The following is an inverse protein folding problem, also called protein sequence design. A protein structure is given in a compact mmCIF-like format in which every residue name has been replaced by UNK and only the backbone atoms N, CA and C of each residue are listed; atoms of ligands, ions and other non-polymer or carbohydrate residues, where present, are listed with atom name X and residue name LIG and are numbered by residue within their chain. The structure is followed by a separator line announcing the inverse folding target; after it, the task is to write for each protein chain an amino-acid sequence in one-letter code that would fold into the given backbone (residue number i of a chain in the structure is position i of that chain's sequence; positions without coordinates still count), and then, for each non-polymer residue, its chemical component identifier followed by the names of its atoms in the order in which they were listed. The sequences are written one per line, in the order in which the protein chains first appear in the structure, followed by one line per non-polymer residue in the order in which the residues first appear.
data_IF_006488578866
#
_entry.id   IF_006488578866
#
_cell.length_a   1.000
_cell.length_b   1.000
_cell.length_c   1.000
_cell.angle_alpha   90.00
_cell.angle_beta   90.00
_cell.angle_gamma   90.00
#
_symmetry.space_group_name_H-M   'P 1'
#
loop_
_entity.id
_entity.type
_entity.pdbx_description
1 polymer ?
#
# COMPACT_ATOMS: atom_id res chain seq x y z
N UNK A 1 12.27 -2.17 -40.36
CA UNK A 1 12.42 -0.95 -40.02
C UNK A 1 14.11 -0.91 -38.74
N UNK A 2 15.27 -0.18 -39.55
CA UNK A 2 16.59 -0.34 -38.92
C UNK A 2 16.33 -0.22 -37.16
N UNK A 3 16.48 -1.31 -36.12
CA UNK A 3 16.49 -1.66 -35.19
C UNK A 3 17.62 -1.42 -34.35
N UNK A 4 18.65 0.31 -34.95
CA UNK A 4 19.45 0.61 -34.23
C UNK A 4 19.74 0.58 -32.56
N UNK A 5 20.86 -0.61 -32.50
CA UNK A 5 20.79 -0.61 -31.14
C UNK A 5 21.40 0.91 -30.43
N UNK A 6 20.52 0.89 -29.14
CA UNK A 6 20.29 2.39 -28.29
C UNK A 6 21.73 2.54 -27.70
N UNK A 7 22.09 4.05 -27.83
CA UNK A 7 23.64 3.94 -27.38
C UNK A 7 23.39 4.06 -25.90
N UNK A 8 24.56 3.69 -25.00
CA UNK A 8 24.11 3.87 -23.72
C UNK A 8 23.98 4.83 -23.16
N UNK A 9 24.20 5.93 -23.36
CA UNK A 9 23.82 7.62 -23.16
C UNK A 9 22.01 7.21 -23.05
N UNK A 10 21.51 6.85 -24.25
CA UNK A 10 20.23 6.52 -24.69
C UNK A 10 19.59 5.77 -23.57
N UNK A 11 20.32 4.46 -23.66
CA UNK A 11 19.76 3.67 -22.50
C UNK A 11 19.24 4.17 -21.05
N UNK A 12 20.39 5.32 -20.93
CA UNK A 12 20.56 5.77 -19.55
C UNK A 12 19.24 6.63 -19.35
N UNK A 13 18.91 7.52 -20.46
CA UNK A 13 17.89 8.48 -20.63
C UNK A 13 16.58 7.79 -20.53
N UNK A 14 16.51 6.41 -21.48
CA UNK A 14 15.49 5.97 -21.14
C UNK A 14 14.74 5.43 -20.07
N UNK A 15 16.06 5.07 -19.12
CA UNK A 15 15.79 4.20 -17.94
C UNK A 15 15.11 5.22 -16.87
N UNK A 16 15.88 6.41 -16.96
CA UNK A 16 15.05 7.65 -15.87
C UNK A 16 14.10 8.03 -16.01
N UNK A 17 13.57 8.25 -17.06
CA UNK A 17 12.39 8.98 -17.95
C UNK A 17 10.97 7.52 -17.23
N UNK A 18 11.17 6.91 -17.70
CA UNK A 18 10.33 5.33 -16.73
C UNK A 18 10.00 5.27 -15.38
N UNK A 19 11.36 4.65 -14.88
CA UNK A 19 11.91 4.83 -13.47
C UNK A 19 12.01 5.93 -12.44
N UNK A 20 11.23 6.79 -12.29
CA UNK A 20 11.65 8.35 -11.59
C UNK A 20 10.35 8.40 -10.83
N UNK A 21 10.94 9.08 -9.85
CA UNK A 21 10.50 9.75 -8.62
C UNK A 21 11.14 10.52 -7.90
N UNK A 22 11.20 10.13 -6.14
CA UNK A 22 12.73 11.35 -5.65
C UNK A 22 14.27 11.13 -6.68
N UNK A 23 14.57 12.47 -6.53
CA UNK A 23 16.14 12.75 -7.26
C UNK A 23 17.22 13.15 -6.26
N UNK A 24 16.95 13.36 -4.84
CA UNK A 24 17.51 13.41 -3.71
C UNK A 24 17.55 12.45 -2.78
N UNK A 25 17.41 10.80 -3.40
CA UNK A 25 17.43 9.88 -2.19
C UNK A 25 17.02 8.77 -3.51
N UNK A 26 17.96 7.42 -3.05
CA UNK A 26 17.67 6.25 -3.33
C UNK A 26 17.97 5.10 -3.02
N UNK A 27 17.14 4.27 -2.69
CA UNK A 27 17.69 2.45 -2.40
C UNK A 27 18.27 1.72 -2.64
N UNK A 28 19.40 1.20 -2.12
CA UNK A 28 20.68 0.21 -2.60
C UNK A 28 20.16 -1.03 -1.62
N UNK A 29 20.68 -1.90 -1.89
CA UNK A 29 21.24 -3.21 -1.32
C UNK A 29 22.79 -3.43 -1.48
N UNK A 30 23.22 -4.21 0.07
CA UNK A 30 24.43 -5.10 -0.86
C UNK A 30 24.27 -6.60 -0.76
N UNK A 31 24.44 -6.67 -2.29
CA UNK A 31 24.49 -7.76 -3.07
C UNK A 31 24.74 -9.16 -2.44
N UNK A 32 25.48 -9.25 -1.29
CA UNK A 32 25.92 -10.27 -0.90
C UNK A 32 24.79 -10.83 0.48
N UNK A 33 24.68 -9.36 1.23
CA UNK A 33 24.04 -10.11 2.50
C UNK A 33 22.20 -9.43 2.40
N UNK A 34 22.08 -9.26 0.82
CA UNK A 34 20.63 -8.58 0.61
C UNK A 34 20.15 -6.99 1.31
N UNK A 35 20.93 -6.77 2.57
CA UNK A 35 20.58 -5.90 3.19
C UNK A 35 20.25 -4.30 2.84
N UNK A 36 18.91 -4.04 2.94
CA UNK A 36 18.86 -2.41 2.41
C UNK A 36 19.00 -1.85 3.31
N UNK A 37 19.51 0.02 1.98
CA UNK A 37 19.67 1.09 2.94
C UNK A 37 19.37 2.02 1.74
N UNK A 38 19.08 3.23 2.89
CA UNK A 38 18.60 4.39 2.07
C UNK A 38 20.39 4.70 1.54
N UNK A 39 20.26 5.85 0.69
CA UNK A 39 21.24 6.43 0.19
C UNK A 39 20.53 7.82 0.10
N UNK A 40 21.70 9.05 0.72
CA UNK A 40 20.91 10.39 0.42
C UNK A 40 21.65 10.90 -0.30
N UNK A 41 21.96 10.78 -1.10
CA UNK A 41 22.26 11.66 -2.73
C UNK A 41 21.68 11.74 -3.81
N UNK A 42 21.79 12.59 -4.70
CA UNK A 42 21.24 12.80 -5.84
C UNK A 42 21.08 11.60 -7.23
N UNK A 43 20.46 11.27 -7.90
CA UNK A 43 19.76 10.45 -8.40
C UNK A 43 20.79 10.98 -10.19
N UNK A 44 21.50 10.52 -10.43
CA UNK A 44 22.12 11.25 -11.73
C UNK A 44 22.23 9.79 -12.70
N UNK A 45 22.59 10.00 -14.09
CA UNK A 45 23.20 9.33 -14.82
C UNK A 45 24.28 7.79 -14.68
N UNK A 46 25.09 8.39 -13.80
CA UNK A 46 26.24 7.76 -13.15
C UNK A 46 25.59 6.96 -12.01
N UNK A 47 24.51 7.13 -10.82
CA UNK A 47 23.97 6.08 -9.91
C UNK A 47 23.57 4.89 -11.14
N UNK A 48 22.93 5.27 -12.10
CA UNK A 48 21.65 4.47 -13.04
C UNK A 48 23.04 3.87 -14.02
N UNK A 49 23.94 4.78 -14.42
CA UNK A 49 24.51 3.75 -15.47
C UNK A 49 25.19 2.45 -14.25
N UNK A 50 25.65 3.02 -13.22
CA UNK A 50 26.05 1.96 -12.28
C UNK A 50 25.12 0.34 -11.54
N UNK A 51 24.01 1.08 -11.96
CA UNK A 51 23.13 -0.26 -11.80
C UNK A 51 23.04 -0.99 -13.16
N UNK A 52 22.59 -0.17 -14.06
CA UNK A 52 22.45 -1.01 -15.70
C UNK A 52 23.94 -2.17 -15.96
N UNK A 53 25.24 -1.51 -15.24
CA UNK A 53 26.25 -2.65 -15.27
C UNK A 53 26.33 -3.32 -14.41
N UNK A 54 25.58 -3.55 -13.77
CA UNK A 54 25.48 -4.60 -12.00
C UNK A 54 26.52 -4.22 -11.12
N UNK A 55 26.92 -2.73 -11.16
CA UNK A 55 28.02 -2.56 -10.00
C UNK A 55 27.23 -1.91 -8.53
N UNK A 56 26.12 -1.47 -8.50
CA UNK A 56 25.67 -0.79 -7.54
C UNK A 56 23.55 -1.36 -7.63
N UNK A 57 23.23 -1.73 -6.54
CA UNK A 57 21.79 -1.63 -7.20
C UNK A 57 21.20 -0.54 -6.94
N UNK A 58 19.98 0.13 -7.40
CA UNK A 58 19.52 1.22 -7.70
C UNK A 58 17.70 0.73 -7.13
N UNK A 59 17.52 1.55 -5.99
CA UNK A 59 16.08 1.64 -6.01
C UNK A 59 15.06 2.97 -6.04
N UNK A 60 14.35 2.81 -6.88
CA UNK A 60 13.30 4.61 -6.55
C UNK A 60 12.71 4.78 -5.40
N UNK A 61 12.25 5.63 -5.73
CA UNK A 61 11.19 6.12 -3.95
C UNK A 61 10.24 7.02 -5.00
N UNK A 62 8.73 6.18 -5.32
CA UNK A 62 8.11 6.56 -6.26
C UNK A 62 7.29 7.72 -6.01
N UNK A 63 7.11 7.96 -4.95
CA UNK A 63 5.95 9.29 -4.13
C UNK A 63 6.87 10.47 -4.20
N UNK A 64 6.52 11.30 -4.26
CA UNK A 64 7.17 12.95 -4.48
C UNK A 64 5.55 13.42 -4.11
N UNK A 65 5.92 14.04 -2.98
CA UNK A 65 4.44 14.91 -2.25
C UNK A 65 3.41 13.72 -1.99
N UNK A 66 2.36 13.79 -2.91
CA UNK A 66 1.19 13.29 -3.16
C UNK A 66 0.93 12.85 -4.73
N UNK A 67 2.08 12.92 -5.42
CA UNK A 67 1.98 12.59 -6.39
C UNK A 67 2.90 11.27 -6.85
N UNK A 68 2.86 10.80 -7.97
CA UNK A 68 3.59 9.19 -8.53
C UNK A 68 3.57 9.65 -10.00
N UNK A 69 5.06 8.79 -10.50
CA UNK A 69 4.55 8.88 -12.04
C UNK A 69 4.89 7.16 -12.73
N UNK A 70 4.65 6.28 -11.71
CA UNK A 70 4.70 4.87 -11.24
C UNK A 70 3.79 4.24 -10.26
N UNK A 71 2.81 2.79 -10.79
CA UNK A 71 2.88 2.02 -9.73
C UNK A 71 3.80 1.08 -9.90
N UNK A 72 4.03 0.01 -8.77
CA UNK A 72 4.33 -0.84 -8.90
C UNK A 72 3.22 -1.87 -7.88
N UNK A 73 3.14 -2.89 -8.03
CA UNK A 73 2.65 -4.16 -7.43
C UNK A 73 3.46 -5.51 -7.43
N UNK A 74 3.79 -5.55 -5.75
CA UNK A 74 4.93 -6.56 -5.46
C UNK A 74 4.25 -7.77 -4.81
N UNK A 75 4.54 -8.79 -5.92
CA UNK A 75 4.14 -10.09 -5.76
C UNK A 75 5.05 -11.80 -5.25
N UNK A 76 5.50 -11.24 -3.98
CA UNK A 76 6.09 -12.00 -3.44
C UNK A 76 5.74 -13.04 -3.44
N UNK A 77 6.34 -14.67 -3.55
CA UNK A 77 6.30 -15.51 -3.23
C UNK A 77 5.36 -16.35 -3.77
N UNK A 78 4.45 -15.45 -4.67
CA UNK A 78 3.18 -15.92 -5.36
C UNK A 78 3.59 -16.54 -6.83
N UNK A 79 2.88 -17.57 -7.22
CA UNK A 79 2.89 -17.89 -8.55
C UNK A 79 2.84 -17.21 -9.80
N UNK A 80 3.49 -16.79 -10.79
CA UNK A 80 3.61 -16.02 -12.17
C UNK A 80 2.27 -15.27 -13.00
N UNK A 81 1.27 -16.88 -12.52
CA UNK A 81 0.04 -16.39 -13.23
C UNK A 81 -0.93 -15.36 -12.08
N UNK A 82 -0.17 -15.24 -11.09
CA UNK A 82 -1.26 -13.65 -10.90
C UNK A 82 -0.95 -12.68 -10.79
N UNK A 83 0.51 -12.28 -11.53
CA UNK A 83 1.00 -11.16 -12.02
C UNK A 83 0.48 -11.73 -13.46
N UNK A 84 0.02 -12.28 -13.84
CA UNK A 84 -0.66 -12.41 -15.13
C UNK A 84 -2.18 -11.88 -15.09
N UNK A 85 -2.52 -12.38 -14.15
CA UNK A 85 -4.73 -11.96 -13.49
C UNK A 85 -4.53 -10.52 -13.38
N UNK A 86 -3.05 -10.16 -12.69
CA UNK A 86 -3.36 -8.90 -12.22
C UNK A 86 -3.12 -7.86 -13.41
N UNK A 87 -2.13 -8.12 -14.33
CA UNK A 87 -2.23 -7.87 -16.31
C UNK A 87 -3.31 -7.40 -16.71
N UNK A 88 -3.78 -9.15 -16.07
CA UNK A 88 -5.27 -9.07 -17.40
C UNK A 88 -6.27 -7.73 -16.83
N UNK A 89 -6.44 -8.29 -15.56
CA UNK A 89 -7.55 -6.84 -14.89
C UNK A 89 -7.38 -5.71 -14.73
N UNK A 90 -6.11 -5.40 -14.85
CA UNK A 90 -5.68 -3.60 -15.39
C UNK A 90 -6.29 -3.79 -17.06
N UNK A 91 -5.77 -4.38 -17.90
CA UNK A 91 -6.52 -4.49 -19.47
C UNK A 91 -7.83 -4.57 -19.72
N UNK A 92 -8.92 -4.79 -18.31
CA UNK A 92 -10.53 -4.31 -19.26
C UNK A 92 -10.79 -3.01 -17.80
N UNK A 93 -9.43 -2.02 -17.09
CA UNK A 93 -9.54 -1.47 -16.91
C UNK A 93 -9.31 0.18 -17.85
N UNK A 94 -8.25 -0.62 -19.13
CA UNK A 94 -8.28 0.06 -20.05
C UNK A 94 -6.90 0.58 -19.70
N UNK A 95 -5.87 0.06 -18.37
CA UNK A 95 -5.01 0.68 -18.08
C UNK A 95 -3.85 -0.71 -18.54
N UNK A 96 -2.74 -0.35 -18.95
CA UNK A 96 -1.58 -1.27 -19.90
C UNK A 96 -0.32 -1.26 -18.31
N UNK A 97 0.22 -2.65 -18.28
CA UNK A 97 0.95 -2.80 -16.78
C UNK A 97 1.94 -4.12 -17.49
N UNK A 98 2.90 -3.86 -16.90
CA UNK A 98 4.26 -4.75 -17.32
C UNK A 98 4.55 -5.61 -16.41
N UNK A 99 5.19 -7.19 -16.98
CA UNK A 99 5.42 -7.82 -15.71
C UNK A 99 7.70 -8.02 -15.55
N UNK A 100 7.24 -7.77 -14.81
CA UNK A 100 9.40 -8.30 -14.38
C UNK A 100 9.20 -9.08 -13.40
N UNK A 101 9.91 -9.87 -13.75
CA UNK A 101 10.78 -11.41 -12.94
C UNK A 101 11.19 -10.78 -11.21
N UNK A 102 10.98 -10.45 -10.56
CA UNK A 102 12.14 -10.18 -9.55
C UNK A 102 13.25 -10.45 -9.31
N UNK A 103 13.56 -10.02 -8.19
CA UNK A 103 15.81 -10.19 -8.08
C UNK A 103 15.73 -11.46 -7.00
N UNK A 104 14.19 -12.07 -6.39
CA UNK A 104 14.13 -13.47 -6.02
C UNK A 104 13.34 -14.74 -6.14
N UNK A 105 11.91 -14.77 -5.68
CA UNK A 105 10.93 -15.28 -5.95
C UNK A 105 9.71 -14.83 -6.19
N UNK A 106 8.90 -14.23 -7.13
CA UNK A 106 8.07 -13.43 -7.33
C UNK A 106 8.00 -12.64 -8.31
N UNK A 107 7.21 -11.74 -8.77
CA UNK A 107 7.34 -10.83 -10.12
C UNK A 107 7.01 -9.23 -9.38
N UNK A 108 6.90 -8.23 -10.27
CA UNK A 108 6.66 -7.02 -9.90
C UNK A 108 5.54 -7.03 -11.42
N UNK A 109 4.64 -5.90 -10.99
CA UNK A 109 3.73 -5.74 -12.03
C UNK A 109 3.90 -4.32 -12.22
N UNK A 110 4.32 -3.44 -13.16
CA UNK A 110 4.64 -2.20 -13.07
C UNK A 110 3.31 -1.58 -13.91
N UNK A 111 3.41 -0.18 -13.85
CA UNK A 111 2.55 1.23 -14.37
C UNK A 111 3.19 2.38 -14.67
N UNK A 112 3.10 2.85 -16.19
CA UNK A 112 3.88 4.34 -16.24
C UNK A 112 2.81 5.27 -16.45
N UNK A 113 2.87 6.46 -16.33
CA UNK A 113 2.16 7.59 -16.56
C UNK A 113 2.97 8.78 -16.74
N UNK A 114 2.64 9.36 -17.99
CA UNK A 114 3.49 10.31 -18.36
C UNK A 114 3.71 11.61 -18.18
N UNK A 115 2.27 11.89 -17.08
CA UNK A 115 2.71 13.12 -16.23
C UNK A 115 2.38 12.51 -14.65
N UNK A 116 2.79 13.09 -13.72
CA UNK A 116 2.49 13.09 -12.34
C UNK A 116 1.26 12.86 -11.72
N UNK A 117 0.49 11.87 -11.65
CA UNK A 117 -0.88 11.67 -11.02
C UNK A 117 -0.87 11.52 -9.44
N UNK A 118 -2.02 11.61 -8.83
CA UNK A 118 -2.32 11.39 -7.71
C UNK A 118 -2.13 10.44 -7.44
N UNK A 119 -0.87 9.70 -6.12
CA UNK A 119 -0.27 8.51 -5.56
C UNK A 119 -2.21 7.60 -5.40
N UNK A 120 -2.85 9.11 -4.36
CA UNK A 120 -4.07 8.27 -3.86
C UNK A 120 -5.15 7.13 -5.25
N UNK A 121 -5.30 8.20 -6.67
CA UNK A 121 -5.63 7.46 -7.52
C UNK A 121 -5.47 6.23 -8.13
N UNK A 122 -3.80 6.13 -8.42
CA UNK A 122 -3.44 5.29 -9.02
C UNK A 122 -3.31 3.57 -7.81
N UNK A 123 -3.15 4.03 -6.79
CA UNK A 123 -3.31 3.04 -5.54
C UNK A 123 -4.94 2.48 -5.30
N UNK A 124 -6.12 3.65 -5.61
CA UNK A 124 -7.29 3.10 -5.14
C UNK A 124 -7.96 2.13 -6.51
N UNK A 125 -7.49 2.79 -7.42
CA UNK A 125 -7.51 1.44 -8.83
C UNK A 125 -6.81 0.69 -8.49
N UNK A 126 -5.40 0.35 -8.28
CA UNK A 126 -5.01 -0.71 -7.92
C UNK A 126 -5.77 -1.92 -6.68
N UNK A 127 -5.94 -1.21 -5.69
CA UNK A 127 -6.86 -1.87 -4.88
C UNK A 127 -8.08 -2.48 -5.30
N UNK A 128 -8.32 -2.00 -6.37
CA UNK A 128 -9.93 -2.59 -7.08
C UNK A 128 -9.55 -3.95 -7.69
N UNK A 129 -8.57 -3.36 -8.47
CA UNK A 129 -7.92 -4.66 -9.49
C UNK A 129 -7.41 -6.27 -8.30
N UNK A 130 -6.40 -5.90 -7.61
CA UNK A 130 -6.32 -6.52 -6.66
C UNK A 130 -7.32 -7.09 -5.76
N UNK A 131 -8.69 -6.38 -5.77
CA UNK A 131 -9.65 -7.11 -4.73
C UNK A 131 -10.12 -7.85 -5.65
N UNK A 132 -10.55 -8.32 -7.26
CA UNK A 132 -11.08 -8.56 -7.99
C UNK A 132 -10.32 -10.06 -7.94
N UNK A 133 -8.73 -9.86 -8.12
CA UNK A 133 -8.48 -11.45 -8.68
C UNK A 133 -7.92 -11.57 -6.77
N UNK A 134 -8.41 -11.55 -5.91
CA UNK A 134 -8.53 -11.75 -4.53
C UNK A 134 -7.14 -11.38 -4.05
N UNK A 135 -6.01 -10.79 -4.29
CA UNK A 135 -4.98 -10.28 -4.05
C UNK A 135 -4.97 -9.21 -3.04
N UNK A 136 -6.25 -8.43 -2.36
CA UNK A 136 -6.79 -7.60 -1.68
C UNK A 136 -4.53 -6.65 -0.53
N UNK A 137 -3.92 -8.07 -0.87
CA UNK A 137 -2.85 -7.96 0.66
C UNK A 137 -1.57 -8.27 -0.34
N UNK A 138 -1.24 -7.36 -1.48
CA UNK A 138 -0.39 -7.28 -2.59
C UNK A 138 0.08 -6.13 -1.77
N UNK A 139 1.72 -5.93 -1.94
CA UNK A 139 2.25 -4.44 -1.61
C UNK A 139 1.82 -3.49 -3.08
N UNK A 140 1.90 -2.25 -2.67
CA UNK A 140 1.46 -1.34 -3.68
C UNK A 140 2.46 -0.77 -3.66
N UNK A 141 3.04 -0.25 -4.32
CA UNK A 141 3.85 0.97 -4.37
C UNK A 141 3.76 2.29 -5.12
N UNK A 142 3.70 3.61 -5.05
CA UNK A 142 3.67 3.80 -3.49
C UNK A 142 3.12 3.05 -2.97
N UNK A 143 3.83 3.06 -1.45
CA UNK A 143 2.76 2.30 -0.30
C UNK A 143 1.78 3.60 0.47
N UNK A 144 2.32 4.84 0.51
CA UNK A 144 1.29 5.74 1.07
C UNK A 144 0.51 6.76 -0.36
N UNK A 145 -0.29 7.15 0.09
CA UNK A 145 -1.32 8.01 -0.84
C UNK A 145 -0.47 9.93 -0.58
N UNK A 146 0.18 9.94 0.50
CA UNK A 146 1.19 11.35 0.59
C UNK A 146 2.52 10.93 1.76
N UNK A 147 3.81 11.97 1.49
CA UNK A 147 4.43 11.64 2.08
C UNK A 147 3.68 12.73 3.67
N UNK A 148 4.21 12.05 4.64
CA UNK A 148 4.33 12.80 6.14
C UNK A 148 5.24 12.89 6.93
N UNK A 149 5.46 13.48 8.29
CA UNK A 149 6.29 13.41 8.87
C UNK A 149 7.38 12.11 9.34
N UNK A 150 6.33 11.26 9.38
CA UNK A 150 7.12 9.36 9.59
C UNK A 150 7.60 8.85 8.84
N UNK A 151 7.49 9.02 7.63
CA UNK A 151 7.51 8.74 5.86
C UNK A 151 8.15 9.78 5.29
N UNK A 152 9.05 10.43 5.49
CA UNK A 152 9.27 11.92 4.66
C UNK A 152 10.23 11.21 3.78
N UNK A 153 10.66 10.02 3.32
CA UNK A 153 11.13 9.85 1.89
C UNK A 153 10.13 8.81 1.05
N UNK A 154 8.96 8.18 1.92
CA UNK A 154 8.35 6.82 1.76
C UNK A 154 8.81 5.47 1.45
N UNK A 155 8.93 5.27 0.98
CA UNK A 155 9.30 3.45 0.87
C UNK A 155 9.89 3.77 -1.11
N UNK A 156 11.43 2.93 -0.82
CA UNK A 156 11.76 2.76 -2.24
C UNK A 156 11.53 1.33 -2.41
N UNK A 157 11.57 0.86 -3.99
CA UNK A 157 11.26 -0.68 -4.46
C UNK A 157 12.46 -0.66 -5.67
N UNK A 158 13.01 -2.04 -5.52
CA UNK A 158 14.03 -2.31 -6.36
C UNK A 158 13.72 -2.29 -7.72
N UNK A 159 14.75 -1.61 -8.32
CA UNK A 159 14.31 -0.80 -9.59
C UNK A 159 15.08 -2.31 -11.03
N UNK A 160 14.21 -2.68 -11.72
CA UNK A 160 14.27 -3.64 -12.63
C UNK A 160 15.71 -3.18 -13.76
N UNK A 161 15.99 -4.42 -14.30
CA UNK A 161 17.31 -4.10 -15.19
C UNK A 161 18.65 -4.02 -14.21
N UNK A 162 18.90 -4.77 -13.34
CA UNK A 162 20.07 -4.79 -12.48
C UNK A 162 21.15 -5.58 -13.38
N UNK A 163 22.22 -5.30 -13.69
CA UNK A 163 22.94 -5.65 -15.02
C UNK A 163 22.96 -7.07 -14.65
N UNK A 164 23.78 -7.27 -13.15
CA UNK A 164 24.42 -8.22 -12.55
C UNK A 164 23.27 -9.67 -12.69
N UNK A 165 21.70 -9.00 -12.38
CA UNK A 165 20.87 -10.03 -11.99
C UNK A 165 20.19 -10.32 -13.64
N UNK A 166 20.13 -8.99 -14.70
CA UNK A 166 19.64 -8.99 -16.06
C UNK A 166 20.11 -10.15 -16.95
N UNK A 167 21.48 -10.06 -16.58
CA UNK A 167 22.43 -11.63 -17.53
C UNK A 167 21.52 -12.90 -16.95
N UNK A 168 21.15 -12.89 -15.90
CA UNK A 168 20.91 -14.12 -15.17
C UNK A 168 18.85 -14.58 -15.19
N UNK A 169 18.30 -13.71 -16.44
CA UNK A 169 17.19 -13.47 -16.59
C UNK A 169 16.59 -13.16 -15.75
N UNK A 170 17.01 -11.79 -14.33
CA UNK A 170 16.02 -12.11 -13.26
C UNK A 170 16.23 -10.76 -13.28
N UNK A 171 15.17 -9.36 -12.77
CA UNK A 171 14.94 -8.08 -12.81
C UNK A 171 14.59 -7.59 -14.41
N UNK A 172 14.19 -8.65 -15.25
CA UNK A 172 13.94 -8.43 -16.86
C UNK A 172 12.71 -8.62 -16.91
N UNK A 173 11.94 -7.87 -17.86
CA UNK A 173 10.24 -7.59 -18.05
C UNK A 173 9.81 -8.80 -19.08
N UNK A 174 9.14 -9.83 -19.11
CA UNK A 174 8.15 -10.56 -19.75
C UNK A 174 7.56 -9.91 -20.82
N UNK A 175 7.50 -11.10 -22.04
CA UNK A 175 6.80 -11.31 -23.09
C UNK A 175 5.08 -11.73 -22.36
N UNK A 176 4.15 -11.13 -21.86
CA UNK A 176 3.11 -11.82 -21.48
C UNK A 176 2.25 -12.13 -22.55
N UNK A 177 2.05 -11.55 -24.29
CA UNK A 177 1.60 -12.38 -25.14
C UNK A 177 2.39 -13.28 -25.68
N UNK A 178 3.28 -13.56 -25.44
CA UNK A 178 3.85 -14.65 -25.77
C UNK A 178 4.95 -15.36 -24.74
N UNK A 179 3.83 -15.49 -23.83
CA UNK A 179 4.26 -16.21 -22.72
C UNK A 179 5.02 -17.87 -22.40
N UNK A 180 6.16 -17.88 -21.75
CA UNK A 180 6.67 -17.04 -20.50
C UNK A 180 7.97 -16.38 -20.72
N UNK A 181 8.48 -16.25 -21.92
CA UNK A 181 9.75 -15.31 -22.40
C UNK A 181 10.17 -14.24 -21.81
N UNK A 182 11.08 -13.88 -21.62
CA UNK A 182 12.04 -12.22 -21.88
C UNK A 182 11.61 -12.01 -22.97
N UNK A 183 11.56 -10.71 -22.80
CA UNK A 183 11.52 -9.82 -24.22
C UNK A 183 12.95 -10.04 -25.30
N UNK A 184 13.31 -10.40 -25.59
CA UNK A 184 14.54 -10.36 -26.56
C UNK A 184 15.24 -9.07 -26.77
N UNK A 185 14.43 -8.20 -26.55
CA UNK A 185 15.46 -6.57 -26.32
C UNK A 185 14.70 -5.93 -25.61
N UNK A 186 15.09 -6.05 -24.39
CA UNK A 186 14.16 -5.33 -23.17
C UNK A 186 14.16 -3.84 -23.68
N UNK A 187 15.54 -3.08 -24.10
CA UNK A 187 15.48 -1.45 -24.16
C UNK A 187 14.42 -1.22 -25.54
N UNK A 188 14.01 -1.95 -26.63
CA UNK A 188 13.12 -1.91 -27.58
C UNK A 188 11.75 -1.63 -26.83
N UNK A 189 11.53 -2.88 -25.89
CA UNK A 189 10.39 -3.45 -25.11
C UNK A 189 10.08 -2.13 -24.21
N UNK A 190 11.31 -1.54 -23.40
CA UNK A 190 10.75 -0.12 -22.62
C UNK A 190 10.81 0.86 -23.73
N UNK A 191 11.18 1.29 -24.15
CA UNK A 191 10.93 2.41 -25.69
C UNK A 191 9.28 2.27 -25.93
N UNK A 192 8.47 1.30 -26.18
CA UNK A 192 7.46 0.73 -26.57
C UNK A 192 6.43 0.93 -25.47
N UNK A 193 6.91 0.75 -24.36
CA UNK A 193 5.87 1.43 -23.15
C UNK A 193 4.83 2.11 -23.50
N UNK A 194 3.65 1.60 -23.00
CA UNK A 194 2.96 2.73 -23.32
C UNK A 194 2.54 3.27 -21.72
N UNK A 195 2.22 4.45 -21.93
CA UNK A 195 1.48 5.37 -20.55
C UNK A 195 -0.11 6.15 -20.59
N UNK A 196 -0.34 6.36 -19.32
CA UNK A 196 -1.55 6.98 -19.10
C UNK A 196 -1.52 7.96 -18.27
N UNK A 197 -2.41 8.79 -18.33
CA UNK A 197 -2.39 10.09 -18.07
C UNK A 197 -3.67 10.65 -17.03
N UNK A 198 -3.45 11.66 -16.19
CA UNK A 198 -4.24 11.75 -14.98
C UNK A 198 -5.85 11.96 -15.21
N UNK A 199 -5.89 12.16 -16.57
CA UNK A 199 -7.45 12.10 -17.23
C UNK A 199 -8.25 11.01 -16.84
N UNK A 200 -7.32 9.84 -17.26
CA UNK A 200 -8.04 8.04 -17.44
C UNK A 200 -8.26 7.88 -16.22
N UNK A 201 -7.50 8.07 -15.18
CA UNK A 201 -7.19 8.08 -13.94
C UNK A 201 -8.90 8.42 -13.20
N UNK A 202 -8.90 10.24 -12.78
CA UNK A 202 -9.86 10.44 -13.00
C UNK A 202 -11.22 9.75 -13.53
N UNK A 203 -11.38 9.71 -14.75
CA UNK A 203 -12.34 8.72 -15.33
C UNK A 203 -12.79 7.16 -14.68
N UNK A 204 -11.59 6.66 -14.50
CA UNK A 204 -11.55 5.21 -13.78
C UNK A 204 -12.04 5.56 -12.24
N UNK A 205 -11.77 6.64 -11.29
CA UNK A 205 -12.09 6.95 -9.69
C UNK A 205 -13.73 7.12 -10.01
N UNK A 206 -14.38 8.01 -11.03
CA UNK A 206 -15.43 7.95 -11.23
C UNK A 206 -16.15 7.10 -11.52
N UNK A 207 -15.92 6.63 -12.48
CA UNK A 207 -17.07 5.60 -13.15
C UNK A 207 -16.50 4.26 -12.46
N UNK A 208 -15.96 3.89 -11.56
CA UNK A 208 -15.57 3.30 -10.37
C UNK A 208 -16.55 3.18 -8.92
N UNK A 209 -16.58 4.37 -8.77
CA UNK A 209 -17.05 5.50 -7.44
C UNK A 209 -15.84 5.12 -6.56
N UNK A 210 -15.09 5.22 -6.98
CA UNK A 210 -13.97 5.02 -6.04
C UNK A 210 -13.34 6.29 -5.07
N UNK A 211 -12.90 6.30 -4.06
CA UNK A 211 -12.40 7.46 -2.85
C UNK A 211 -11.01 8.29 -4.62
N UNK A 212 -11.43 9.52 -4.31
CA UNK A 212 -11.17 10.75 -5.20
C UNK A 212 -10.26 11.61 -4.44
N UNK A 213 -10.19 11.80 -2.84
CA UNK A 213 -9.53 12.24 -2.51
C UNK A 213 -8.85 11.52 -1.00
N UNK A 214 -7.53 12.11 -0.64
CA UNK A 214 -7.00 11.57 0.08
C UNK A 214 -7.03 11.83 1.57
N UNK A 215 -7.84 13.42 1.79
CA UNK A 215 -8.08 14.49 2.84
C UNK A 215 -10.03 14.16 2.61
N UNK A 216 -10.57 13.83 2.13
CA UNK A 216 -11.63 13.95 1.99
C UNK A 216 -12.74 12.78 1.99
N UNK A 217 -12.41 12.03 2.76
CA UNK A 217 -13.74 11.25 2.88
C UNK A 217 -14.70 12.10 3.41
N UNK A 218 -15.90 12.22 2.45
CA UNK A 218 -17.29 12.23 2.76
C UNK A 218 -17.66 11.67 4.14
N UNK A 219 -17.69 12.91 5.49
CA UNK A 219 -18.78 12.27 6.05
C UNK A 219 -19.62 11.45 5.77
N UNK A 220 -19.84 10.23 5.90
CA UNK A 220 -21.28 9.07 5.63
C UNK A 220 -21.76 9.40 4.24
N UNK A 221 -21.28 8.58 3.04
CA UNK A 221 -22.22 8.05 2.38
C UNK A 221 -22.60 6.30 2.46
N UNK A 222 -23.30 6.16 3.72
CA UNK A 222 -23.85 4.49 3.71
C UNK A 222 -23.96 3.84 2.51
N UNK A 223 -23.38 2.59 1.97
CA UNK A 223 -23.49 1.26 1.21
C UNK A 223 -23.11 0.40 2.00
N UNK A 224 -21.72 0.27 2.80
CA UNK A 224 -20.80 -0.82 2.73
C UNK A 224 -20.65 -0.81 4.41
N UNK A 225 -21.37 -0.98 4.90
CA UNK A 225 -21.26 -0.58 6.90
C UNK A 225 -21.36 -2.35 7.38
N UNK A 226 -20.52 -3.01 6.57
CA UNK A 226 -20.71 -4.62 7.27
C UNK A 226 -20.86 -5.09 8.40
N UNK A 227 -20.15 -3.51 9.25
CA UNK A 227 -19.49 -3.43 10.85
C UNK A 227 -20.06 -2.05 11.44
N UNK A 228 -21.26 -1.47 11.57
CA UNK A 228 -21.58 -0.22 12.28
C UNK A 228 -20.62 -0.77 13.74
N UNK A 229 -20.71 0.09 14.38
CA UNK A 229 -19.93 0.11 15.97
C UNK A 229 -20.53 -1.35 16.54
N UNK A 230 -19.56 -2.16 16.31
CA UNK A 230 -19.79 -3.34 16.69
C UNK A 230 -20.43 -3.42 18.47
N UNK A 231 -21.22 -4.30 18.74
CA UNK A 231 -21.97 -4.30 19.90
C UNK A 231 -21.03 -4.19 21.08
N UNK A 232 -20.02 -4.46 21.20
CA UNK A 232 -18.46 -4.57 22.70
C UNK A 232 -18.61 -2.42 22.63
N UNK A 233 -18.03 -2.28 21.42
CA UNK A 233 -17.65 -0.71 21.23
C UNK A 233 -18.77 0.14 21.57
N UNK A 234 -20.18 -0.11 21.31
CA UNK A 234 -21.08 0.49 21.40
C UNK A 234 -22.01 0.82 23.07
N UNK A 235 -21.50 -0.79 23.95
CA UNK A 235 -21.71 -0.46 24.90
C UNK A 235 -20.56 0.00 25.83
N UNK A 236 -18.95 -0.06 25.27
CA UNK A 236 -18.31 0.45 26.15
C UNK A 236 -17.94 2.22 26.11
N UNK A 237 -18.53 2.85 24.77
CA UNK A 237 -18.97 3.87 24.51
C UNK A 237 -20.21 4.91 25.43
N UNK A 238 -21.43 4.08 25.29
CA UNK A 238 -22.31 4.26 25.97
C UNK A 238 -22.17 4.05 27.49
N UNK A 239 -21.69 3.45 28.47
CA UNK A 239 -21.48 2.94 29.58
C UNK A 239 -20.15 3.46 30.10
N UNK A 240 -19.49 3.42 29.68
CA UNK A 240 -18.18 3.56 30.19
C UNK A 240 -17.53 2.33 30.30
N UNK A 241 -16.43 2.39 31.17
CA UNK A 241 -15.21 1.12 31.48
C UNK A 241 -15.07 1.47 33.35
N UNK A 242 -14.82 0.00 33.57
CA UNK A 242 -14.27 -0.08 35.20
C UNK A 242 -13.18 -0.43 35.36
N UNK A 243 -12.53 -1.47 34.10
CA UNK A 243 -11.29 -1.82 33.95
C UNK A 243 -10.80 -1.51 32.71
N UNK A 244 -9.44 -1.89 32.55
CA UNK A 244 -8.89 -1.25 31.48
C UNK A 244 -9.01 -0.46 31.08
N UNK A 245 -8.97 0.96 31.22
CA UNK A 245 -9.51 2.44 30.84
C UNK A 245 -8.23 2.72 29.01
N UNK A 246 -6.92 2.02 29.34
CA UNK A 246 -6.16 2.35 28.34
C UNK A 246 -6.41 1.34 27.27
N UNK A 247 -6.65 0.46 27.34
CA UNK A 247 -6.81 -1.25 26.46
C UNK A 247 -8.30 -0.51 25.58
N UNK A 248 -9.22 -0.18 27.10
CA UNK A 248 -10.94 0.10 25.89
C UNK A 248 -10.55 1.33 24.92
N UNK A 249 -9.60 3.08 25.71
CA UNK A 249 -9.27 3.49 24.84
C UNK A 249 -9.00 3.34 23.34
N UNK A 250 -7.73 2.30 23.28
CA UNK A 250 -6.90 2.01 22.36
C UNK A 250 -8.01 1.64 21.13
N UNK A 251 -8.65 0.25 21.46
CA UNK A 251 -9.29 -0.53 21.21
C UNK A 251 -10.50 0.02 20.57
N UNK A 252 -11.22 1.44 21.17
CA UNK A 252 -12.18 2.38 20.72
C UNK A 252 -12.04 3.41 19.61
N UNK A 253 -10.39 3.65 19.94
CA UNK A 253 -9.41 4.37 18.86
C UNK A 253 -9.47 3.90 17.21
N UNK A 254 -9.13 2.52 17.53
CA UNK A 254 -9.19 1.89 16.26
C UNK A 254 -10.82 1.44 15.64
N UNK A 255 -11.45 1.62 16.48
CA UNK A 255 -12.95 1.49 15.76
C UNK A 255 -13.76 2.75 15.27
N UNK A 256 -12.73 4.14 15.71
CA UNK A 256 -13.32 5.45 15.23
C UNK A 256 -13.03 5.97 14.13
N UNK A 257 -11.40 5.22 14.38
CA UNK A 257 -10.43 5.07 12.74
C UNK A 257 -10.92 4.28 11.76
N UNK A 258 -11.50 3.36 11.71
CA UNK A 258 -11.74 2.14 11.01
C UNK A 258 -13.37 2.92 10.14
N UNK A 259 -14.33 3.66 11.14
CA UNK A 259 -15.31 4.72 11.00
C UNK A 259 -15.05 5.75 10.02
N UNK A 260 -13.70 6.07 9.61
CA UNK A 260 -13.10 7.14 9.24
C UNK A 260 -13.31 8.61 10.15
N UNK A 261 -13.46 8.48 11.41
CA UNK A 261 -13.30 9.42 12.07
C UNK A 261 -12.07 10.49 11.60
N UNK A 262 -11.74 11.31 12.08
CA UNK A 262 -10.76 11.95 12.19
C UNK A 262 -9.63 12.12 13.17
N UNK A 263 -8.54 11.93 13.49
CA UNK A 263 -7.31 11.94 14.64
C UNK A 263 -8.34 12.88 15.80
N UNK A 264 -8.32 14.40 15.92
CA UNK A 264 -9.12 15.31 16.29
C UNK A 264 -10.25 14.87 17.39
N UNK A 265 -11.09 14.75 15.96
CA UNK A 265 -12.75 14.03 16.55
C UNK A 265 -12.71 13.24 17.27
N UNK A 266 -11.86 11.82 16.78
CA UNK A 266 -11.98 10.46 17.78
C UNK A 266 -10.85 10.99 19.47
N UNK A 267 -10.20 11.97 19.62
CA UNK A 267 -9.73 12.25 20.52
C UNK A 267 -10.94 13.40 21.39
N UNK A 268 -11.83 13.92 20.89
CA UNK A 268 -13.16 14.64 21.78
C UNK A 268 -13.65 13.19 22.16
N UNK A 269 -14.28 12.53 21.08
CA UNK A 269 -15.50 11.42 21.87
C UNK A 269 -14.46 10.84 22.60
N UNK A 270 -13.15 10.14 22.76
CA UNK A 270 -12.78 9.35 23.91
C UNK A 270 -12.77 10.13 25.27
N UNK A 271 -12.63 11.52 25.07
CA UNK A 271 -12.67 12.84 26.05
C UNK A 271 -13.96 12.24 26.23
N UNK A 272 -14.70 12.86 25.97
CA UNK A 272 -16.22 12.79 26.63
C UNK A 272 -16.60 11.17 27.29
N UNK A 273 -15.89 9.96 26.17
CA UNK A 273 -16.29 9.04 26.66
C UNK A 273 -15.43 8.36 28.67
N UNK A 274 -14.47 9.20 28.10
CA UNK A 274 -13.55 8.90 29.64
C UNK A 274 -14.13 9.71 30.88
N UNK A 275 -14.97 10.59 30.76
CA UNK A 275 -15.93 10.88 32.18
C UNK A 275 -16.86 10.11 32.60
N UNK A 276 -17.33 8.81 31.36
CA UNK A 276 -17.85 8.06 32.16
C UNK A 276 -17.71 6.72 32.48
N UNK A 277 -16.23 6.81 32.34
CA UNK A 277 -15.83 5.56 33.20
C UNK A 277 -15.64 5.54 34.53
N UNK A 278 -15.53 4.17 35.01
CA UNK A 278 -15.76 4.65 36.74
C UNK A 278 -15.28 3.20 37.52
N UNK A 279 -13.57 3.71 37.39
CA UNK A 279 -12.74 2.77 37.89
C UNK A 279 -12.83 2.48 38.91
N UNK A 280 -11.99 0.73 38.99
CA UNK A 280 -12.46 -0.02 40.30
C UNK A 280 -11.47 0.41 40.99
N UNK A 281 -11.54 0.10 42.71
CA UNK A 281 -10.28 0.13 43.53
C UNK A 281 -9.59 1.38 43.38
N UNK A 282 -9.92 2.06 43.77
CA UNK A 282 -9.66 4.11 43.69
C UNK A 282 -8.57 4.02 42.87
N UNK A 283 -8.77 3.59 41.80
CA UNK A 283 -7.73 3.96 39.98
C UNK A 283 -8.50 5.25 39.59
N UNK A 284 -7.94 5.97 38.83
CA UNK A 284 -8.12 7.62 38.51
C UNK A 284 -8.55 7.29 37.48
N UNK A 285 -9.66 8.09 36.93
CA UNK A 285 -10.02 8.35 35.73
C UNK A 285 -9.23 8.16 34.34
N UNK A 286 -8.41 7.97 33.27
CA UNK A 286 -7.84 8.07 32.05
C UNK A 286 -7.38 9.43 31.87
N UNK A 287 -6.17 10.00 31.73
CA UNK A 287 -5.98 11.60 31.50
C UNK A 287 -5.91 11.92 29.98
N UNK A 288 -6.00 13.15 29.86
CA UNK A 288 -6.00 13.57 27.84
C UNK A 288 -4.52 13.59 27.48
N UNK A 289 -3.87 12.94 28.03
CA UNK A 289 -2.58 12.82 27.76
C UNK A 289 -2.43 11.46 27.30
N UNK A 290 -2.96 10.69 28.06
CA UNK A 290 -3.44 9.16 28.11
C UNK A 290 -4.08 8.86 26.96
N UNK A 291 -5.43 9.25 26.76
CA UNK A 291 -6.08 9.33 25.51
C UNK A 291 -5.59 9.43 24.29
N UNK A 292 -4.81 10.55 24.35
CA UNK A 292 -3.91 11.54 23.12
C UNK A 292 -3.06 10.18 22.99
N UNK A 293 -2.66 9.73 24.10
CA UNK A 293 -1.37 8.32 23.16
C UNK A 293 -1.69 7.01 23.14
N UNK A 294 -2.90 6.90 23.38
CA UNK A 294 -3.58 5.34 22.94
C UNK A 294 -4.27 5.68 21.54
N UNK A 295 -5.01 6.72 21.28
CA UNK A 295 -5.42 7.11 19.91
C UNK A 295 -4.45 7.60 18.78
N UNK A 296 -3.06 8.29 19.67
CA UNK A 296 -2.43 8.51 18.68
C UNK A 296 -1.57 6.86 18.28
N UNK A 297 -1.46 5.97 19.31
CA UNK A 297 -1.03 4.60 18.87
C UNK A 297 -1.93 3.55 17.85
N UNK A 298 -3.61 4.00 17.98
CA UNK A 298 -4.45 3.44 17.68
C UNK A 298 -4.47 4.05 15.96
N UNK A 299 -3.98 5.39 15.71
CA UNK A 299 -3.84 5.96 14.60
C UNK A 299 -2.62 5.32 13.74
N UNK A 300 -1.51 5.43 14.03
CA UNK A 300 0.09 5.16 13.42
C UNK A 300 -0.14 3.31 13.30
N UNK A 301 -1.13 2.76 13.89
CA UNK A 301 -0.83 1.55 13.64
C UNK A 301 -1.75 0.99 12.87
N UNK A 302 -1.20 -0.72 11.96
CA UNK A 302 -2.21 -0.84 10.70
C UNK A 302 -2.98 -2.10 11.92
N UNK A 303 -3.30 -1.71 13.39
CA UNK A 303 -4.02 -3.44 13.91
C UNK A 303 -5.64 -3.16 13.40
N UNK A 304 -6.12 -3.93 12.62
CA UNK A 304 -7.31 -4.05 12.46
C UNK A 304 -8.35 -5.14 13.17
N UNK A 305 -7.69 -5.49 13.94
CA UNK A 305 -8.02 -6.61 15.14
C UNK A 305 -9.52 -6.12 16.43
N UNK A 306 -10.22 -6.77 16.19
CA UNK A 306 -11.30 -6.34 16.87
C UNK A 306 -11.28 -6.87 18.70
N UNK A 307 -9.91 -7.48 18.96
CA UNK A 307 -9.70 -7.40 20.77
C UNK A 307 -10.37 -8.71 21.26
N UNK A 308 -11.43 -8.98 20.13
CA UNK A 308 -12.32 -10.14 21.39
C UNK A 308 -11.97 -10.90 22.28
N UNK A 309 -10.69 -11.10 22.20
CA UNK A 309 -9.78 -12.35 23.23
C UNK A 309 -9.56 -11.27 24.40
N UNK A 310 -9.26 -10.40 24.25
CA UNK A 310 -8.61 -8.99 25.40
C UNK A 310 -9.74 -9.26 26.43
N UNK A 311 -9.44 -8.99 27.72
CA UNK A 311 -10.19 -9.08 28.84
C UNK A 311 -10.89 -7.76 28.82
N UNK A 312 -10.43 -6.38 28.42
CA UNK A 312 -10.69 -5.13 27.88
C UNK A 312 -12.11 -5.26 27.26
N UNK A 313 -12.29 -5.87 26.40
CA UNK A 313 -13.39 -6.32 24.90
C UNK A 313 -14.39 -7.15 25.46
N UNK A 314 -13.73 -8.49 25.50
CA UNK A 314 -14.45 -9.24 26.45
C UNK A 314 -15.62 -9.73 27.23
N UNK A 315 -15.28 -8.84 28.13
CA UNK A 315 -16.25 -8.13 28.76
C UNK A 315 -17.79 -7.72 28.08
N UNK A 316 -17.87 -7.23 26.98
CA UNK A 316 -18.87 -6.71 26.56
C UNK A 316 -19.16 -7.04 24.92
N UNK A 317 -18.41 -8.40 25.33
CA UNK A 317 -18.81 -9.55 23.67
C UNK A 317 -19.84 -10.30 24.15
N UNK A 318 -20.87 -10.13 22.32
CA UNK A 318 -22.24 -10.94 22.85
C UNK A 318 -22.25 -11.72 21.65
N UNK A 319 -22.93 -12.97 21.68
CA UNK A 319 -22.70 -14.22 20.16
C UNK A 319 -23.60 -13.35 19.09
N UNK A 320 -24.67 -12.48 19.12
CA UNK A 320 -25.36 -11.68 18.08
C UNK A 320 -24.27 -10.71 17.78
N UNK A 321 -22.81 -10.66 17.65
CA UNK A 321 -21.60 -10.04 17.11
C UNK A 321 -21.59 -10.24 15.61
N UNK A 322 -22.03 -9.44 15.07
CA UNK A 322 -21.69 -9.84 13.63
C UNK A 322 -20.12 -10.25 13.31
N UNK A 323 -19.41 -9.94 13.74
CA UNK A 323 -18.23 -10.18 13.67
C UNK A 323 -17.74 -11.81 14.33
N UNK A 324 -18.92 -11.95 15.33
CA UNK A 324 -18.82 -13.31 15.46
C UNK A 324 -19.36 -14.67 14.84
N UNK A 325 -20.29 -14.08 14.08
CA UNK A 325 -20.84 -14.83 12.76
C UNK A 325 -19.92 -14.92 11.84
N UNK A 326 -19.00 -14.06 11.59
CA UNK A 326 -18.22 -13.88 10.14
C UNK A 326 -16.99 -14.71 10.74
N UNK A 327 -16.58 -14.75 12.16
CA UNK A 327 -15.55 -16.05 12.24
C UNK A 327 -16.04 -17.19 12.43
N UNK A 328 -17.30 -17.83 12.78
CA UNK A 328 -17.99 -19.17 12.67
C UNK A 328 -18.00 -19.01 10.66
N UNK A 329 -18.65 -18.51 9.96
CA UNK A 329 -18.67 -18.58 8.37
C UNK A 329 -17.35 -19.31 8.02
N UNK A 330 -16.31 -18.34 8.19
CA UNK A 330 -14.86 -18.88 7.89
C UNK A 330 -13.99 -19.81 8.65
N UNK A 331 -14.68 -20.56 9.18
CA UNK A 331 -14.10 -21.87 9.88
C UNK A 331 -14.73 -22.87 9.12
N UNK A 332 -16.18 -22.97 9.17
CA UNK A 332 -16.53 -23.98 8.26
C UNK A 332 -16.13 -24.30 6.97
N UNK A 333 -15.67 -23.23 6.34
CA UNK A 333 -14.91 -23.00 4.81
C UNK A 333 -13.89 -23.77 4.42
N UNK A 334 -13.37 -24.33 5.75
CA UNK A 334 -11.63 -24.61 5.88
C UNK A 334 -11.55 -26.09 6.08
N UNK A 335 -12.32 -26.45 6.27
CA UNK A 335 -12.50 -28.23 6.96
C UNK A 335 -13.64 -28.66 6.15
N UNK A 336 -14.15 -28.60 5.31
CA UNK A 336 -15.23 -28.81 3.60
C UNK A 336 -14.16 -29.17 2.25
#
# INVERSE_FOLDING_TARGET
MNTGQLKNADKVALFMQLFTGRTDVYGSYDIETGKCRQVKQRVDENVIHAHLCGRRPFGLYPLVGEHTRILAIDFDHEPLEVAVDCVSAFREFGLESYIEISKSKGAHVWQFFDEPVMAAHARNIAKKVLAEIGKAGAEIFPKQDKLNSATAYGNFINAPMFGRLAIKGRTVFLDYDNMPSAHDDQWAFLASVKTCGNKLLESLIEKHNLPSDPGNRPLCNNADNRFSLVPCARAMLEKGVERFQRVACYRLAIRLKQLGLPFDIAIAVLTVWAQKNTPDGGKRIITAKEIKSQTACAYQNNNTGFGCSEPAVAAYCDKSCPVYQFKMENRETQDG
#
